data_IF_656293212227
#
_entry.id   IF_656293212227
#
_cell.length_a   1.000
_cell.length_b   1.000
_cell.length_c   1.000
_cell.angle_alpha   90.00
_cell.angle_beta   90.00
_cell.angle_gamma   90.00
#
_symmetry.space_group_name_H-M   'P 1'
#
loop_
_entity.id
_entity.type
_entity.pdbx_description
1 polymer ?
#
# COMPACT_ATOMS: atom_id res chain seq x y z
N UNK A 1 -10.03 9.92 9.00
CA UNK A 1 -10.93 10.17 8.20
C UNK A 1 -12.08 10.45 8.13
N UNK A 2 -12.75 11.37 7.89
CA UNK A 2 -14.13 11.62 7.16
C UNK A 2 -14.70 10.87 5.85
N UNK A 3 -16.10 10.16 6.41
CA UNK A 3 -16.30 9.87 5.21
C UNK A 3 -18.04 10.05 4.89
N UNK A 4 -18.35 10.44 4.30
CA UNK A 4 -20.60 10.23 3.84
C UNK A 4 -20.65 9.68 2.73
N UNK A 5 -22.01 9.40 3.19
CA UNK A 5 -22.60 8.82 1.57
C UNK A 5 -22.93 10.06 0.16
N UNK A 6 -22.84 11.29 0.89
CA UNK A 6 -23.67 12.38 0.39
C UNK A 6 -22.78 13.54 0.62
N UNK A 7 -22.32 14.34 -0.61
CA UNK A 7 -21.48 15.32 -0.48
C UNK A 7 -22.01 16.45 0.55
N UNK A 8 -23.17 16.72 1.06
CA UNK A 8 -24.00 17.44 1.50
C UNK A 8 -23.54 17.40 3.19
N UNK A 9 -23.49 16.19 3.96
CA UNK A 9 -22.94 14.90 4.91
C UNK A 9 -21.81 15.65 4.67
N UNK A 10 -20.62 15.18 4.02
CA UNK A 10 -19.53 15.30 3.99
C UNK A 10 -19.28 16.83 4.18
N UNK A 11 -20.07 17.86 3.69
CA UNK A 11 -19.54 19.17 3.55
C UNK A 11 -19.93 19.68 5.20
N UNK A 12 -21.07 19.23 5.82
CA UNK A 12 -21.17 19.15 7.01
C UNK A 12 -20.70 18.85 8.21
N UNK A 13 -19.75 17.46 7.89
CA UNK A 13 -18.88 16.88 8.99
C UNK A 13 -17.65 17.36 8.45
N UNK A 14 -16.92 17.75 7.32
CA UNK A 14 -15.91 19.06 7.72
C UNK A 14 -16.12 20.17 8.48
N UNK A 15 -16.85 20.63 8.49
CA UNK A 15 -16.98 21.90 8.59
C UNK A 15 -17.38 21.80 10.13
N UNK A 16 -17.98 21.08 10.78
CA UNK A 16 -18.59 20.42 12.51
C UNK A 16 -16.86 20.49 13.12
N UNK A 17 -16.48 19.25 12.26
CA UNK A 17 -14.80 19.02 12.63
C UNK A 17 -13.90 20.02 12.80
N UNK A 18 -13.79 21.10 11.73
CA UNK A 18 -13.14 22.23 11.84
C UNK A 18 -13.30 23.30 12.57
N UNK A 19 -15.01 23.19 13.44
CA UNK A 19 -15.04 24.26 14.66
C UNK A 19 -14.49 23.54 15.80
N UNK A 20 -14.76 22.10 15.77
CA UNK A 20 -14.18 21.16 17.14
C UNK A 20 -12.57 21.49 16.96
N UNK A 21 -12.07 21.77 16.27
CA UNK A 21 -10.50 21.77 16.05
C UNK A 21 -10.29 23.10 16.75
N UNK A 22 -10.65 24.08 15.95
CA UNK A 22 -10.90 25.43 16.66
C UNK A 22 -10.89 25.39 18.10
N UNK A 23 -11.84 24.99 18.95
CA UNK A 23 -12.38 25.19 20.01
C UNK A 23 -11.11 24.37 21.03
N UNK A 24 -10.23 23.55 20.76
CA UNK A 24 -8.40 22.98 20.89
C UNK A 24 -7.88 23.95 20.78
N UNK A 25 -7.95 24.99 19.88
CA UNK A 25 -6.81 25.57 19.27
C UNK A 25 -5.72 25.43 18.03
N UNK A 26 -6.26 24.75 17.46
CA UNK A 26 -6.28 23.69 16.54
C UNK A 26 -6.93 24.59 15.21
N UNK A 27 -6.00 24.34 14.18
CA UNK A 27 -6.32 24.81 12.48
C UNK A 27 -7.02 23.48 11.49
N UNK A 28 -7.70 23.58 10.72
CA UNK A 28 -7.61 22.56 9.85
C UNK A 28 -6.12 23.25 8.69
N UNK A 29 -5.87 22.63 8.26
CA UNK A 29 -4.83 23.32 7.23
C UNK A 29 -5.36 23.18 5.40
N UNK A 30 -6.20 23.46 4.60
CA UNK A 30 -7.09 23.16 3.95
C UNK A 30 -6.38 23.35 2.56
N UNK A 31 -4.83 23.84 2.11
CA UNK A 31 -3.74 22.91 1.64
C UNK A 31 -3.78 21.56 1.68
N UNK A 32 -3.45 21.52 2.46
CA UNK A 32 -2.97 19.73 2.85
C UNK A 32 -4.30 18.97 2.70
N UNK A 33 -5.66 19.74 2.73
CA UNK A 33 -6.63 18.93 2.85
C UNK A 33 -7.63 18.42 1.77
N UNK A 34 -7.44 17.40 1.32
CA UNK A 34 -7.85 17.05 -0.36
C UNK A 34 -9.10 16.18 0.05
N UNK A 35 -10.04 16.06 -0.83
CA UNK A 35 -11.39 15.28 -0.88
C UNK A 35 -11.31 14.07 -2.04
N UNK A 36 -11.79 13.16 -2.09
CA UNK A 36 -12.20 12.48 -2.69
C UNK A 36 -12.96 11.44 -3.06
N UNK A 37 -13.91 11.23 -3.84
CA UNK A 37 -15.14 11.05 -4.01
C UNK A 37 -15.27 9.29 -4.66
N UNK A 38 -15.79 8.33 -4.40
CA UNK A 38 -15.79 6.99 -4.90
C UNK A 38 -17.05 6.92 -5.46
N UNK A 39 -16.90 5.71 -6.70
CA UNK A 39 -18.48 5.30 -7.41
C UNK A 39 -18.27 6.09 -8.78
N UNK A 40 -19.75 6.10 -9.32
CA UNK A 40 -20.04 6.79 -10.06
C UNK A 40 -20.30 8.42 -10.21
N UNK A 41 -19.56 9.38 -11.02
CA UNK A 41 -19.41 10.48 -11.01
C UNK A 41 -20.91 10.90 -10.90
N UNK A 42 -21.09 11.69 -9.50
CA UNK A 42 -22.08 12.48 -9.25
C UNK A 42 -21.95 13.66 -9.34
N UNK A 43 -22.98 14.55 -9.91
CA UNK A 43 -23.07 16.07 -10.22
C UNK A 43 -21.68 16.99 -9.88
N UNK A 44 -22.21 18.25 -11.00
CA UNK A 44 -20.88 19.28 -10.71
C UNK A 44 -20.77 19.51 -8.93
N UNK A 45 -19.73 19.84 -8.72
CA UNK A 45 -19.55 20.56 -7.43
C UNK A 45 -18.74 20.43 -6.26
N UNK A 46 -18.27 21.09 -5.22
CA UNK A 46 -16.82 21.07 -4.26
C UNK A 46 -17.18 21.50 -3.00
N UNK A 47 -16.42 21.25 -2.28
CA UNK A 47 -16.51 21.02 -0.78
C UNK A 47 -15.54 22.16 -0.97
N UNK A 48 -16.50 23.33 0.26
CA UNK A 48 -15.83 24.46 0.53
C UNK A 48 -15.35 24.23 2.50
N UNK A 49 -14.28 25.07 2.59
CA UNK A 49 -14.09 25.32 3.89
C UNK A 49 -13.24 27.31 4.24
N UNK A 50 -14.47 27.81 4.66
CA UNK A 50 -13.90 29.16 4.89
C UNK A 50 -13.74 29.62 3.66
N UNK A 51 -15.05 29.33 2.89
CA UNK A 51 -15.24 29.99 1.81
C UNK A 51 -13.67 29.53 0.37
N UNK A 52 -13.09 28.57 0.82
CA UNK A 52 -11.96 27.75 -0.16
C UNK A 52 -12.30 26.46 -0.41
N UNK A 53 -12.20 25.79 -1.96
CA UNK A 53 -12.05 24.45 -2.51
C UNK A 53 -11.29 24.08 -1.88
N UNK A 54 -11.86 22.82 -1.38
CA UNK A 54 -10.45 21.97 -1.34
C UNK A 54 -10.87 21.35 -2.34
N UNK A 55 -9.06 20.50 -2.65
CA UNK A 55 -9.01 20.06 -4.00
C UNK A 55 -9.72 18.34 -3.49
N UNK A 56 -10.33 18.25 -4.53
CA UNK A 56 -10.56 17.16 -5.31
C UNK A 56 -9.57 16.11 -5.95
N UNK A 57 -9.26 14.97 -5.71
CA UNK A 57 -8.16 14.31 -6.10
C UNK A 57 -8.62 12.85 -5.88
N UNK A 58 -8.09 12.35 -7.34
CA UNK A 58 -8.52 10.74 -7.42
C UNK A 58 -7.81 9.63 -6.97
N UNK A 59 -6.83 10.19 -6.18
CA UNK A 59 -5.83 9.25 -5.65
C UNK A 59 -5.47 9.91 -4.26
N UNK A 60 -5.47 9.04 -3.02
CA UNK A 60 -5.61 10.35 -1.68
C UNK A 60 -4.31 9.16 -1.29
N UNK A 61 -3.05 9.66 -0.59
CA UNK A 61 -1.73 9.02 0.25
C UNK A 61 -2.40 9.22 1.79
N UNK A 62 -3.00 8.03 2.24
CA UNK A 62 -2.69 7.63 3.79
C UNK A 62 -1.99 6.56 4.50
N UNK A 63 -1.38 7.16 5.87
CA UNK A 63 0.00 6.21 6.07
C UNK A 63 0.43 5.60 5.25
N UNK A 64 0.90 5.93 3.87
CA UNK A 64 1.92 5.67 3.02
C UNK A 64 1.34 4.97 2.26
N UNK A 65 0.00 4.34 1.78
CA UNK A 65 -0.87 3.56 1.24
C UNK A 65 -1.59 4.64 0.56
N UNK A 66 -1.89 4.34 -0.48
CA UNK A 66 -2.42 5.06 -1.85
C UNK A 66 -3.98 4.41 -2.08
N UNK A 67 -4.71 5.00 -1.73
CA UNK A 67 -6.38 4.76 -2.01
C UNK A 67 -6.87 5.42 -3.19
N UNK A 68 -7.40 4.44 -4.10
CA UNK A 68 -7.64 5.23 -5.48
C UNK A 68 -9.28 5.41 -5.09
N UNK A 69 -10.17 6.45 -5.89
CA UNK A 69 -11.37 6.21 -5.94
C UNK A 69 -12.35 5.09 -6.71
N UNK A 70 -11.18 4.60 -7.92
CA UNK A 70 -11.81 3.11 -8.35
C UNK A 70 -11.52 2.35 -7.90
N UNK A 71 -11.38 2.40 -6.58
CA UNK A 71 -10.77 1.25 -5.49
C UNK A 71 -9.62 0.01 -6.18
N UNK A 72 -8.78 0.61 -7.27
CA UNK A 72 -7.74 -0.13 -7.79
C UNK A 72 -6.42 -0.12 -7.15
N UNK A 73 -6.31 -1.23 -6.76
CA UNK A 73 -5.07 -1.28 -5.82
C UNK A 73 -3.56 -1.11 -6.09
N UNK A 74 -3.73 -1.43 -7.86
CA UNK A 74 -2.22 -1.18 -8.47
C UNK A 74 -1.38 -0.02 -7.95
N UNK A 75 -1.84 1.60 -7.78
CA UNK A 75 -1.35 2.53 -8.05
C UNK A 75 -0.77 2.25 -6.43
N UNK A 76 -1.14 1.91 -5.42
CA UNK A 76 -0.82 1.28 -3.97
C UNK A 76 0.41 0.36 -4.43
N UNK A 77 0.47 -0.62 -4.75
CA UNK A 77 0.95 -2.23 -5.22
C UNK A 77 2.47 -1.46 -5.78
N UNK A 78 2.63 -0.53 -6.74
CA UNK A 78 3.64 0.08 -7.28
C UNK A 78 3.92 0.84 -6.29
N UNK A 79 3.53 1.87 -5.48
CA UNK A 79 4.11 2.53 -4.34
C UNK A 79 4.64 1.76 -3.39
N UNK A 80 4.19 0.83 -2.98
CA UNK A 80 5.15 -0.39 -2.42
C UNK A 80 6.06 -0.66 -2.46
N UNK A 81 6.38 -1.11 -4.12
CA UNK A 81 7.56 -1.76 -4.67
C UNK A 81 8.55 -0.45 -4.71
N UNK A 82 8.26 0.59 -5.20
CA UNK A 82 8.88 1.74 -5.42
C UNK A 82 9.57 1.80 -3.70
N UNK A 83 8.90 2.14 -2.97
CA UNK A 83 9.24 1.92 -1.52
C UNK A 83 10.49 1.22 -0.54
N UNK A 84 10.07 -0.13 -1.24
CA UNK A 84 10.83 -1.26 -0.84
C UNK A 84 12.70 -1.40 -1.65
N UNK A 85 12.28 -0.49 -3.30
CA UNK A 85 12.97 -0.35 -3.93
C UNK A 85 14.28 0.68 -3.24
N UNK A 86 13.46 1.69 -2.82
CA UNK A 86 14.36 2.72 -2.19
C UNK A 86 15.08 2.18 -1.05
N UNK A 87 14.38 1.28 0.11
CA UNK A 87 14.58 1.09 0.96
C UNK A 87 16.00 0.13 0.65
N UNK A 88 16.12 -0.84 -0.27
CA UNK A 88 16.56 -1.66 -0.94
C UNK A 88 17.95 -1.08 -0.80
N UNK A 89 18.10 0.27 -1.62
CA UNK A 89 19.18 0.98 -2.59
C UNK A 89 19.99 1.19 -1.14
N UNK A 90 19.40 1.74 0.16
CA UNK A 90 20.23 2.17 1.25
C UNK A 90 20.68 1.12 1.76
N UNK A 91 20.39 -0.38 1.27
CA UNK A 91 21.35 -1.76 2.11
C UNK A 91 21.91 -2.07 0.97
N UNK A 92 22.50 -1.78 -0.24
CA UNK A 92 23.39 -2.10 -1.44
C UNK A 92 24.23 -2.72 -0.54
N UNK A 93 24.95 -1.64 -0.13
CA UNK A 93 26.37 -1.71 1.10
C UNK A 93 26.82 -3.57 1.40
N UNK A 94 25.60 -3.84 2.20
CA UNK A 94 25.35 -4.96 2.40
C UNK A 94 25.06 -6.08 1.60
N UNK A 95 23.89 -6.07 0.67
CA UNK A 95 23.37 -6.96 -0.24
C UNK A 95 24.10 -7.64 -1.47
N UNK A 96 25.01 -6.30 -1.70
CA UNK A 96 25.90 -6.34 -3.09
C UNK A 96 27.05 -6.64 -2.42
N UNK A 97 27.74 -6.90 -1.07
CA UNK A 97 28.92 -7.28 -1.04
C UNK A 97 29.58 -8.30 -1.31
N UNK A 98 30.46 -8.98 -2.45
CA UNK A 98 30.93 -10.10 -2.53
C UNK A 98 31.31 -10.90 -1.16
N UNK A 99 31.84 -10.38 -0.03
CA UNK A 99 32.24 -10.83 1.17
C UNK A 99 31.40 -11.26 2.16
N UNK A 100 30.05 -10.21 2.16
CA UNK A 100 28.80 -10.59 2.51
C UNK A 100 28.63 -12.55 2.65
N UNK A 101 28.26 -13.05 4.12
CA UNK A 101 27.64 -14.64 3.69
C UNK A 101 26.02 -14.36 3.39
N UNK A 102 25.71 -15.05 2.73
CA UNK A 102 24.67 -15.56 1.84
C UNK A 102 23.50 -15.21 3.02
N UNK A 103 23.76 -15.66 4.06
CA UNK A 103 22.85 -16.05 5.29
C UNK A 103 22.85 -14.83 5.71
N UNK A 104 23.13 -13.72 6.01
CA UNK A 104 22.90 -12.51 6.16
C UNK A 104 22.42 -11.77 5.30
N UNK A 105 22.60 -11.90 4.06
CA UNK A 105 22.23 -10.87 3.05
C UNK A 105 20.77 -10.90 2.94
N UNK A 106 20.09 -12.56 3.41
CA UNK A 106 18.64 -12.90 3.59
C UNK A 106 18.19 -12.36 4.73
N UNK A 107 18.89 -12.42 5.41
CA UNK A 107 18.56 -11.81 7.06
C UNK A 107 18.10 -10.47 6.81
N UNK A 108 19.02 -9.70 5.93
CA UNK A 108 18.54 -8.22 5.84
C UNK A 108 17.79 -8.20 5.16
N UNK A 109 17.81 -8.43 4.23
CA UNK A 109 16.26 -8.62 3.18
C UNK A 109 15.25 -8.74 3.30
N UNK A 110 15.14 -9.93 4.69
CA UNK A 110 13.83 -10.48 5.14
C UNK A 110 12.88 -9.47 6.22
N UNK A 111 14.35 -8.90 6.95
CA UNK A 111 13.88 -7.65 8.01
C UNK A 111 13.82 -6.68 7.64
N UNK A 112 14.49 -5.92 6.76
CA UNK A 112 14.59 -4.20 6.77
C UNK A 112 13.29 -4.30 5.02
N UNK A 113 14.12 -5.54 3.78
CA UNK A 113 13.23 -4.70 2.39
C UNK A 113 11.61 -5.29 2.03
N UNK A 114 12.07 -6.74 3.02
CA UNK A 114 10.47 -7.66 2.82
C UNK A 114 9.33 -6.64 3.41
N UNK A 115 9.51 -5.79 4.69
CA UNK A 115 8.14 -5.85 5.34
C UNK A 115 7.59 -4.50 4.53
N UNK A 116 8.60 -3.64 3.70
CA UNK A 116 8.15 -2.25 3.53
C UNK A 116 7.41 -2.64 2.16
N UNK A 117 7.60 -3.75 1.71
CA UNK A 117 6.65 -4.07 0.33
C UNK A 117 5.96 -4.66 0.78
N UNK A 118 5.51 -5.31 1.83
CA UNK A 118 4.53 -5.87 2.00
C UNK A 118 3.19 -5.22 3.11
N UNK A 119 4.03 -3.94 3.44
CA UNK A 119 2.95 -2.95 4.24
C UNK A 119 1.67 -2.93 3.23
N UNK A 120 0.23 -3.33 3.84
CA UNK A 120 -0.69 -2.97 3.84
C UNK A 120 -1.48 -3.93 2.61
N UNK A 121 -0.59 -4.96 2.13
CA UNK A 121 -0.86 -6.38 1.40
C UNK A 121 -2.41 -7.18 2.05
N UNK A 122 -2.66 -6.76 3.26
CA UNK A 122 -3.33 -7.69 4.02
C UNK A 122 -4.61 -7.00 3.54
N UNK A 123 -4.89 -5.77 2.89
CA UNK A 123 -5.57 -5.07 2.58
C UNK A 123 -5.81 -5.39 0.91
N UNK A 124 -5.13 -5.80 0.51
CA UNK A 124 -5.22 -5.68 -1.27
C UNK A 124 -6.09 -7.29 -1.73
N UNK A 125 -6.90 -6.86 -2.63
CA UNK A 125 -7.44 -8.17 -3.08
C UNK A 125 -6.61 -8.32 -3.98
N UNK A 126 -6.19 -9.91 -3.75
CA UNK A 126 -4.82 -10.50 -4.10
C UNK A 126 -5.17 -10.90 -5.79
N UNK A 127 -4.73 -9.84 -6.26
CA UNK A 127 -4.70 -9.95 -8.25
C UNK A 127 -3.58 -10.41 -8.62
N UNK A 128 -3.52 -11.35 -9.76
CA UNK A 128 -2.42 -11.36 -10.94
C UNK A 128 -1.49 -10.35 -10.46
N UNK A 129 -1.98 -9.31 -11.39
CA UNK A 129 -1.31 -7.94 -11.23
C UNK A 129 -0.27 -7.55 -10.26
N UNK A 130 -0.82 -7.27 -8.95
CA UNK A 130 -0.31 -6.77 -8.04
C UNK A 130 0.89 -7.49 -7.62
N UNK A 131 0.38 -9.14 -7.50
CA UNK A 131 1.78 -10.04 -7.41
C UNK A 131 2.78 -10.35 -7.98
N UNK A 132 2.35 -9.88 -9.40
CA UNK A 132 3.47 -10.05 -10.74
C UNK A 132 4.54 -8.61 -10.58
N UNK A 133 3.78 -7.23 -9.97
CA UNK A 133 4.71 -6.40 -9.75
C UNK A 133 5.58 -6.60 -8.45
N UNK A 134 5.05 -6.94 -7.10
CA UNK A 134 6.11 -7.85 -6.34
C UNK A 134 7.22 -8.69 -6.45
N UNK A 135 6.46 -9.40 -7.32
CA UNK A 135 7.59 -10.61 -7.74
C UNK A 135 8.32 -10.09 -8.48
N UNK A 136 8.33 -9.18 -9.48
CA UNK A 136 9.34 -8.71 -10.33
C UNK A 136 10.27 -7.91 -9.96
N UNK A 137 9.36 -6.88 -8.86
CA UNK A 137 10.21 -5.91 -7.91
C UNK A 137 11.10 -6.95 -6.79
N UNK A 138 10.96 -8.20 -6.37
CA UNK A 138 11.87 -8.66 -5.47
C UNK A 138 12.87 -9.56 -6.52
N UNK A 139 12.37 -10.02 -7.51
CA UNK A 139 13.45 -11.29 -8.31
C UNK A 139 14.44 -9.78 -9.24
N UNK A 140 13.84 -8.74 -9.24
CA UNK A 140 15.33 -7.74 -9.72
C UNK A 140 16.37 -7.49 -8.25
N UNK A 141 15.79 -7.25 -7.20
CA UNK A 141 16.47 -7.04 -6.08
C UNK A 141 17.59 -8.27 -6.01
N UNK A 142 16.96 -9.55 -6.26
CA UNK A 142 17.49 -10.63 -5.68
C UNK A 142 18.79 -10.60 -6.78
N UNK A 143 18.45 -10.54 -8.02
CA UNK A 143 19.68 -10.95 -9.16
C UNK A 143 20.35 -9.68 -8.91
N UNK A 144 20.39 -8.58 -8.64
CA UNK A 144 21.33 -7.71 -8.10
C UNK A 144 22.26 -7.98 -7.48
N UNK A 145 21.67 -8.39 -6.12
CA UNK A 145 22.44 -8.90 -5.02
C UNK A 145 23.27 -9.58 -5.16
N UNK A 146 23.20 -10.85 -6.02
CA UNK A 146 23.68 -11.87 -6.28
C UNK A 146 25.07 -11.92 -7.63
N UNK A 147 24.21 -10.59 -8.03
CA UNK A 147 25.36 -9.90 -9.60
C UNK A 147 25.18 -10.45 -10.34
N UNK A 148 24.19 -11.42 -10.39
CA UNK A 148 23.34 -12.00 -11.44
C UNK A 148 22.88 -11.22 -13.27
N UNK A 149 23.34 -11.33 -14.16
CA UNK A 149 23.12 -10.39 -15.41
C UNK A 149 22.20 -10.95 -15.97
N UNK A 150 21.69 -10.81 -17.35
CA UNK A 150 21.29 -11.15 -18.31
C UNK A 150 22.08 -11.92 -19.29
N UNK A 151 23.76 -12.18 -19.30
CA UNK A 151 24.28 -12.71 -19.62
C UNK A 151 24.62 -14.08 -19.07
N UNK A 152 24.14 -14.38 -17.67
CA UNK A 152 24.60 -15.73 -17.05
C UNK A 152 23.33 -16.83 -17.38
N UNK A 153 22.61 -16.28 -18.38
CA UNK A 153 21.01 -16.61 -18.98
C UNK A 153 20.51 -17.79 -17.53
N UNK A 154 20.62 -17.24 -16.67
CA UNK A 154 19.80 -17.70 -14.98
C UNK A 154 18.83 -17.91 -14.91
N UNK A 155 17.30 -18.77 -14.96
CA UNK A 155 15.86 -18.16 -14.83
C UNK A 155 15.91 -17.53 -13.74
N UNK A 156 14.69 -18.04 -13.46
CA UNK A 156 13.94 -16.82 -11.91
C UNK A 156 13.84 -17.53 -11.03
N UNK A 157 13.82 -18.92 -11.16
CA UNK A 157 13.69 -19.74 -10.26
C UNK A 157 14.75 -19.78 -9.46
N UNK A 158 16.32 -19.90 -10.14
CA UNK A 158 17.57 -20.20 -9.76
C UNK A 158 17.63 -19.16 -9.12
N UNK A 159 17.51 -18.18 -9.03
CA UNK A 159 17.89 -16.48 -8.74
C UNK A 159 17.00 -16.50 -7.39
N UNK A 160 17.96 -17.14 -5.97
CA UNK A 160 17.07 -16.88 -4.90
C UNK A 160 18.47 -16.79 -3.86
N UNK A 161 18.31 -16.53 -2.52
CA UNK A 161 19.20 -16.72 -1.21
C UNK A 161 19.12 -17.84 -0.74
N UNK A 162 19.05 -19.04 -2.12
CA UNK A 162 19.12 -20.81 -1.00
C UNK A 162 17.52 -20.83 -0.47
N UNK A 163 17.54 -21.88 0.11
CA UNK A 163 15.76 -22.26 0.71
C UNK A 163 15.40 -21.07 1.68
N UNK A 164 16.45 -20.29 2.10
CA UNK A 164 15.67 -19.03 3.08
C UNK A 164 14.97 -18.01 2.31
N UNK A 165 14.76 -17.98 0.50
CA UNK A 165 14.19 -17.04 -0.03
C UNK A 165 12.59 -17.79 -0.37
N UNK A 166 11.94 -17.26 -0.57
CA UNK A 166 10.41 -17.97 -0.61
C UNK A 166 10.26 -19.37 0.12
N UNK A 167 9.49 -18.80 1.49
CA UNK A 167 8.35 -19.17 2.09
C UNK A 167 7.36 -18.44 1.16
N UNK A 168 6.26 -19.34 0.21
CA UNK A 168 6.19 -19.10 -0.78
C UNK A 168 5.48 -17.99 -0.40
N UNK A 169 4.99 -16.10 -0.94
CA UNK A 169 4.26 -15.49 -1.21
C UNK A 169 2.72 -15.92 -0.55
N UNK A 170 2.16 -16.93 -1.10
CA UNK A 170 1.23 -17.82 -1.37
C UNK A 170 0.81 -18.51 -0.03
N UNK A 171 2.14 -19.00 0.71
CA UNK A 171 2.37 -20.11 1.64
C UNK A 171 2.35 -19.07 3.02
N UNK A 172 2.42 -17.59 3.33
CA UNK A 172 2.58 -16.80 4.22
C UNK A 172 0.85 -16.03 4.16
N UNK A 173 -0.02 -16.61 2.85
CA UNK A 173 -1.18 -16.14 2.73
C UNK A 173 -2.39 -17.85 2.83
N UNK A 174 -1.98 -18.47 2.61
CA UNK A 174 -2.43 -20.07 3.08
C UNK A 174 -3.66 -20.13 2.18
N UNK A 175 -3.32 -20.03 0.45
CA UNK A 175 -3.94 -20.46 -0.42
C UNK A 175 -3.85 -21.75 -1.01
N UNK A 176 -3.20 -22.81 -0.53
CA UNK A 176 -3.69 -23.96 -0.78
C UNK A 176 -4.13 -24.50 -0.17
N UNK A 177 -5.09 -24.88 -0.55
CA UNK A 177 -6.50 -25.62 0.19
C UNK A 177 -7.89 -24.87 0.44
N UNK A 178 -9.07 -26.08 0.05
CA UNK A 178 -10.13 -25.38 -0.10
C UNK A 178 -10.75 -24.97 1.65
N UNK A 179 -10.20 -23.87 1.78
CA UNK A 179 -10.71 -23.14 3.28
C UNK A 179 -12.32 -23.08 3.20
N UNK A 180 -12.76 -24.42 3.94
CA UNK A 180 -14.13 -23.42 4.56
C UNK A 180 -14.75 -23.00 5.73
N UNK A 181 -13.76 -22.74 6.21
CA UNK A 181 -13.94 -22.24 7.22
C UNK A 181 -12.56 -21.41 7.89
N UNK A 182 -12.05 -19.83 7.77
CA UNK A 182 -11.57 -19.77 8.86
C UNK A 182 -12.09 -18.18 9.64
N UNK A 183 -11.80 -18.04 11.38
CA UNK A 183 -12.82 -17.21 12.05
C UNK A 183 -12.36 -15.90 11.84
N UNK A 184 -12.46 -15.16 11.42
CA UNK A 184 -12.18 -13.31 11.89
C UNK A 184 -13.70 -12.78 11.10
N UNK A 185 -14.20 -11.95 12.25
CA UNK A 185 -15.16 -11.08 12.21
C UNK A 185 -14.77 -10.08 10.87
N UNK A 186 -15.03 -10.75 10.11
CA UNK A 186 -15.43 -9.36 8.99
C UNK A 186 -16.24 -10.13 7.98
N UNK A 187 -17.47 -10.23 7.92
CA UNK A 187 -18.70 -10.20 7.33
C UNK A 187 -18.39 -9.62 6.13
N UNK A 188 -17.85 -10.05 4.85
CA UNK A 188 -17.83 -9.29 3.39
C UNK A 188 -19.57 -8.89 3.69
N UNK A 189 -20.24 -8.26 3.66
CA UNK A 189 -21.66 -7.77 2.76
C UNK A 189 -21.32 -6.92 1.85
N UNK A 190 -21.55 -7.21 0.45
CA UNK A 190 -21.68 -6.63 -0.57
C UNK A 190 -22.95 -6.06 -0.70
N UNK A 191 -22.77 -4.86 0.16
CA UNK A 191 -23.87 -3.72 -0.25
C UNK A 191 -24.01 -2.69 1.45
N UNK A 192 -22.48 -2.32 1.28
CA UNK A 192 -22.01 -1.35 2.42
C UNK A 192 -21.12 -0.16 2.22
N UNK A 193 -21.50 0.95 2.02
CA UNK A 193 -20.60 2.19 2.00
C UNK A 193 -20.14 2.88 2.86
N UNK A 194 -19.58 2.31 3.69
CA UNK A 194 -19.27 2.76 4.59
C UNK A 194 -17.50 2.87 4.48
N UNK A 195 -16.80 4.01 4.40
CA UNK A 195 -15.12 4.21 4.60
C UNK A 195 -14.72 4.96 5.74
N UNK A 196 -14.47 3.84 7.74
CA UNK A 196 -13.75 4.43 8.36
C UNK A 196 -12.58 5.09 7.98
N UNK A 197 -11.89 5.16 9.61
CA UNK A 197 -10.59 6.41 9.64
C UNK A 197 -10.58 6.80 10.81
N UNK A 198 -9.66 6.40 11.84
CA UNK A 198 -9.74 6.95 13.19
C UNK A 198 -8.00 7.71 12.81
N UNK A 199 -7.77 8.71 13.85
CA UNK A 199 -6.79 9.79 13.75
C UNK A 199 -5.92 9.82 14.84
N UNK A 200 -4.55 9.77 15.04
CA UNK A 200 -4.21 10.50 16.24
C UNK A 200 -3.67 12.11 15.77
#
# INVERSE_FOLDING_TARGET
MLAAETREELQAEVQLWKERLQRYGQRLNIEKTEYMECGAKIEDGTICVDGNDLKKVECFKYLGSRIASTGDILPDALGRANAAWMKWKTTTGILCDKKMPIRLKAKVYRTVVRPVALYGTECWAATKTTKQVLHAMEMRMLRWSMGVTLKDKIPNEAASFGNFCVGDFAEFWGFNGNINYLIGHARADTQDTSMYIDLK
#
